data_IF_855975282980
#
_entry.id   IF_855975282980
#
_cell.length_a   1.000
_cell.length_b   1.000
_cell.length_c   1.000
_cell.angle_alpha   90.00
_cell.angle_beta   90.00
_cell.angle_gamma   90.00
#
_symmetry.space_group_name_H-M   'P 1'
#
loop_
_entity.id
_entity.type
_entity.pdbx_description
1 polymer ?
#
# COMPACT_ATOMS: atom_id res chain seq x y z
N UNK A 1 -16.28 38.30 -18.09
CA UNK A 1 -16.43 37.54 -17.24
C UNK A 1 -14.95 36.20 -17.09
N UNK A 2 -14.49 36.01 -17.74
CA UNK A 2 -12.80 35.61 -17.18
C UNK A 2 -12.07 35.86 -16.14
N UNK A 3 -12.40 37.10 -15.96
CA UNK A 3 -11.40 38.07 -15.00
C UNK A 3 -12.21 37.54 -13.38
N UNK A 4 -13.27 36.85 -13.25
CA UNK A 4 -13.92 36.46 -11.93
C UNK A 4 -13.73 35.12 -11.77
N UNK A 5 -13.82 34.39 -12.69
CA UNK A 5 -13.59 32.76 -12.51
C UNK A 5 -12.20 32.72 -12.46
N UNK A 6 -11.25 33.40 -13.00
CA UNK A 6 -9.71 33.25 -12.93
C UNK A 6 -9.15 33.41 -11.38
N UNK A 7 -9.89 34.49 -10.37
CA UNK A 7 -9.79 34.79 -9.01
C UNK A 7 -10.25 34.34 -8.20
N UNK A 8 -11.58 34.04 -8.45
CA UNK A 8 -12.32 32.06 -7.82
C UNK A 8 -11.55 30.95 -7.67
N UNK A 9 -10.69 30.48 -9.01
CA UNK A 9 -10.05 29.28 -9.00
C UNK A 9 -8.33 29.97 -8.26
N UNK A 10 -8.31 31.12 -7.73
CA UNK A 10 -6.96 31.48 -6.93
C UNK A 10 -7.11 31.42 -5.90
N UNK A 11 -8.48 31.93 -5.38
CA UNK A 11 -8.85 32.64 -3.93
C UNK A 11 -9.41 30.45 -3.45
N UNK A 12 -9.88 29.54 -4.46
CA UNK A 12 -10.42 27.90 -4.39
C UNK A 12 -8.73 27.74 -4.02
N UNK A 13 -7.93 27.27 -4.74
CA UNK A 13 -6.24 26.93 -4.59
C UNK A 13 -5.48 27.59 -3.27
N UNK A 14 -5.62 28.69 -3.00
CA UNK A 14 -4.97 28.80 -1.74
C UNK A 14 -5.79 28.66 -0.54
N UNK A 15 -6.72 28.42 -0.56
CA UNK A 15 -7.94 27.69 0.85
C UNK A 15 -7.68 26.54 0.69
N UNK A 16 -7.17 25.45 -0.59
CA UNK A 16 -7.50 24.01 -0.26
C UNK A 16 -5.87 23.98 0.05
N UNK A 17 -4.86 25.01 -0.20
CA UNK A 17 -3.57 24.83 0.42
C UNK A 17 -3.35 24.93 1.64
N UNK A 18 -4.43 25.73 2.35
CA UNK A 18 -4.32 25.91 3.72
C UNK A 18 -4.87 25.36 4.76
N UNK A 19 -6.64 24.36 3.80
CA UNK A 19 -7.10 23.11 4.49
C UNK A 19 -5.98 22.38 4.57
N UNK A 20 -5.17 22.14 3.72
CA UNK A 20 -4.23 20.45 3.45
C UNK A 20 -3.23 20.66 4.93
N UNK A 21 -2.99 21.70 5.23
CA UNK A 21 -1.86 21.97 6.26
C UNK A 21 -2.33 21.06 7.68
N UNK A 22 -3.96 21.33 7.88
CA UNK A 22 -4.27 21.56 9.43
C UNK A 22 -5.49 20.02 9.51
N UNK A 23 -5.21 19.36 8.20
CA UNK A 23 -6.48 18.39 8.11
C UNK A 23 -5.51 17.12 7.50
N UNK A 24 -4.91 15.80 8.06
CA UNK A 24 -4.67 14.86 6.99
C UNK A 24 -5.87 14.87 5.92
N UNK A 25 -5.12 14.93 4.98
CA UNK A 25 -5.60 15.06 3.60
C UNK A 25 -7.06 14.33 3.88
N UNK A 26 -7.94 15.31 3.54
CA UNK A 26 -9.66 14.41 3.76
C UNK A 26 -9.82 13.93 2.29
N UNK A 27 -9.10 13.29 1.48
CA UNK A 27 -9.64 12.22 0.69
C UNK A 27 -10.73 11.47 1.17
N UNK A 28 -11.89 11.42 0.52
CA UNK A 28 -13.32 10.72 1.12
C UNK A 28 -12.80 9.43 1.05
N UNK A 29 -12.42 9.25 2.76
CA UNK A 29 -12.06 7.70 2.98
C UNK A 29 -12.84 6.69 2.80
N UNK A 30 -13.42 6.70 1.50
CA UNK A 30 -13.76 5.10 1.17
C UNK A 30 -12.88 4.16 1.39
N UNK A 31 -13.26 3.22 2.19
CA UNK A 31 -12.02 1.98 2.34
C UNK A 31 -12.13 1.03 1.73
N UNK A 32 -11.13 1.34 1.37
CA UNK A 32 -10.64 -0.09 0.25
C UNK A 32 -11.26 -1.18 0.56
N UNK A 33 -12.08 -2.29 -0.46
CA UNK A 33 -13.15 -2.89 -0.42
C UNK A 33 -11.78 -4.15 -1.07
N UNK A 34 -11.25 -5.12 -0.22
CA UNK A 34 -10.84 -6.32 -0.39
C UNK A 34 -12.54 -7.32 -1.07
N UNK A 35 -11.21 -8.33 -2.40
CA UNK A 35 -12.08 -8.92 -3.09
C UNK A 35 -12.49 -10.04 -2.19
N UNK A 36 -13.55 -11.03 -2.44
CA UNK A 36 -13.94 -11.89 -1.66
C UNK A 36 -12.20 -12.83 -2.24
N UNK A 37 -12.48 -13.92 -1.09
CA UNK A 37 -10.98 -15.04 -0.67
C UNK A 37 -11.30 -15.71 -2.25
N UNK A 38 -11.93 -16.33 -2.65
CA UNK A 38 -13.16 -17.07 -3.80
C UNK A 38 -11.99 -16.44 -4.89
N UNK A 39 -11.46 -15.23 -4.84
CA UNK A 39 -10.50 -15.08 -6.01
C UNK A 39 -9.44 -15.65 -5.68
N UNK A 40 -9.05 -16.05 -4.84
CA UNK A 40 -7.55 -16.78 -4.83
C UNK A 40 -7.28 -17.97 -6.16
N UNK A 41 -8.30 -18.29 -6.31
CA UNK A 41 -8.11 -19.54 -7.26
C UNK A 41 -7.75 -19.25 -8.71
N UNK A 42 -8.09 -17.92 -9.06
CA UNK A 42 -8.31 -17.63 -10.23
C UNK A 42 -6.44 -16.57 -10.35
N UNK A 43 -6.72 -15.97 -9.41
CA UNK A 43 -5.27 -15.01 -9.57
C UNK A 43 -4.11 -16.04 -9.01
N UNK A 44 -4.29 -17.40 -8.33
CA UNK A 44 -2.77 -17.88 -8.09
C UNK A 44 -2.83 -18.44 -9.49
N UNK A 45 -3.34 -19.00 -10.54
CA UNK A 45 -3.51 -19.12 -12.03
C UNK A 45 -2.99 -18.52 -12.56
N UNK A 46 -3.24 -17.13 -12.56
CA UNK A 46 -2.98 -15.70 -13.17
C UNK A 46 -1.38 -15.82 -12.87
N UNK A 47 -1.04 -15.20 -11.65
CA UNK A 47 0.89 -14.98 -11.30
C UNK A 47 1.43 -16.01 -11.58
N UNK A 48 1.27 -17.51 -11.59
CA UNK A 48 1.24 -18.41 -11.74
C UNK A 48 2.32 -18.38 -13.46
N UNK A 49 1.06 -18.58 -14.60
CA UNK A 49 1.26 -18.23 -15.69
C UNK A 49 2.19 -16.47 -16.02
N UNK A 50 1.88 -16.19 -15.23
CA UNK A 50 3.14 -14.55 -15.66
C UNK A 50 4.40 -14.99 -15.18
N UNK A 51 4.69 -15.97 -14.11
CA UNK A 51 5.93 -16.13 -13.22
C UNK A 51 6.29 -15.09 -12.14
N UNK A 52 5.06 -14.30 -11.61
CA UNK A 52 5.11 -13.70 -10.37
C UNK A 52 5.07 -14.30 -8.72
N UNK A 53 4.50 -15.89 -9.04
CA UNK A 53 4.93 -16.37 -7.99
C UNK A 53 6.29 -16.88 -7.61
N UNK A 54 7.31 -16.09 -7.43
CA UNK A 54 8.64 -16.47 -7.02
C UNK A 54 8.72 -14.98 -5.65
N UNK A 55 10.00 -16.13 -4.81
CA UNK A 55 10.13 -15.59 -3.42
C UNK A 55 10.44 -14.16 -3.85
N UNK A 56 11.37 -13.78 -4.68
CA UNK A 56 12.73 -12.40 -5.26
C UNK A 56 10.96 -11.35 -5.31
N UNK A 57 10.17 -12.10 -6.18
CA UNK A 57 9.26 -10.77 -6.78
C UNK A 57 8.11 -10.69 -5.11
N UNK A 58 7.84 -11.43 -4.79
CA UNK A 58 6.91 -11.67 -3.61
C UNK A 58 7.71 -10.75 -2.11
N UNK A 59 8.67 -11.35 -2.14
CA UNK A 59 9.46 -10.65 -0.97
C UNK A 59 9.90 -9.27 -1.23
N UNK A 60 9.93 -8.89 -2.61
CA UNK A 60 10.48 -7.10 -2.88
C UNK A 60 9.55 -6.64 -2.76
N UNK A 61 8.51 -6.78 -2.76
CA UNK A 61 6.94 -6.22 -2.87
C UNK A 61 6.51 -5.93 -1.60
N UNK A 62 6.39 -4.25 -0.74
CA UNK A 62 6.01 -4.12 0.30
C UNK A 62 4.86 -4.62 0.98
N UNK A 63 3.71 -5.32 0.39
CA UNK A 63 2.81 -6.08 0.66
C UNK A 63 3.10 -7.68 1.01
N UNK A 64 3.82 -8.16 -0.17
CA UNK A 64 3.83 -9.50 0.07
C UNK A 64 5.05 -9.57 1.07
N UNK A 65 6.43 -8.79 1.22
CA UNK A 65 6.79 -8.81 2.77
C UNK A 65 6.22 -9.08 3.73
N UNK A 66 5.35 -7.53 4.09
CA UNK A 66 4.29 -7.61 5.50
C UNK A 66 3.26 -8.98 5.64
N UNK A 67 2.98 -9.30 4.69
CA UNK A 67 2.10 -10.80 5.00
C UNK A 67 3.04 -12.00 4.91
N UNK A 68 4.10 -11.80 4.62
CA UNK A 68 4.97 -13.23 5.23
C UNK A 68 5.48 -13.18 6.60
N UNK A 69 5.91 -11.26 6.83
CA UNK A 69 6.10 -11.53 8.30
C UNK A 69 5.42 -11.94 8.88
N UNK A 70 3.94 -11.29 8.92
CA UNK A 70 2.82 -11.72 9.74
C UNK A 70 2.67 -13.47 9.61
N UNK A 71 2.57 -14.11 8.74
CA UNK A 71 2.77 -15.29 8.51
C UNK A 71 3.96 -16.02 9.09
N UNK A 72 5.09 -15.58 9.25
CA UNK A 72 6.09 -15.93 10.18
C UNK A 72 6.21 -16.11 11.18
N UNK A 73 5.48 -14.66 12.11
CA UNK A 73 5.35 -14.66 13.21
C UNK A 73 4.29 -15.38 13.89
N UNK A 74 3.33 -15.61 13.15
CA UNK A 74 2.19 -16.47 13.35
C UNK A 74 1.87 -17.63 13.36
N UNK A 75 2.81 -18.23 12.26
CA UNK A 75 2.79 -19.81 12.45
C UNK A 75 4.19 -20.94 12.34
N UNK A 76 5.16 -19.45 12.46
CA UNK A 76 6.49 -20.43 11.99
C UNK A 76 7.54 -19.58 12.28
N UNK A 77 7.53 -19.96 13.92
CA UNK A 77 8.14 -18.88 14.55
C UNK A 77 9.98 -19.23 14.89
N UNK A 78 10.41 -20.52 13.96
CA UNK A 78 11.80 -20.75 14.22
C UNK A 78 12.18 -19.56 12.63
N UNK A 79 11.64 -19.16 11.73
CA UNK A 79 12.24 -18.22 11.26
C UNK A 79 11.77 -16.98 11.34
N UNK A 80 11.57 -16.74 12.95
CA UNK A 80 11.36 -14.81 13.27
C UNK A 80 12.56 -13.91 13.48
N UNK A 81 13.36 -14.77 14.25
CA UNK A 81 14.95 -14.55 14.07
C UNK A 81 15.36 -13.39 12.82
N UNK A 82 15.04 -14.74 11.60
CA UNK A 82 15.44 -14.25 10.52
C UNK A 82 15.11 -13.11 9.89
N UNK A 83 13.87 -13.11 9.95
CA UNK A 83 13.10 -11.73 9.71
C UNK A 83 13.80 -10.55 10.58
N UNK A 84 13.68 -10.68 11.65
CA UNK A 84 14.13 -9.70 12.62
C UNK A 84 15.59 -9.23 12.37
N UNK A 85 16.20 -10.07 11.89
CA UNK A 85 17.81 -9.71 11.71
C UNK A 85 17.80 -8.73 10.21
N UNK A 86 16.69 -9.30 9.20
CA UNK A 86 16.82 -8.75 7.68
C UNK A 86 16.32 -6.97 7.54
N UNK A 87 15.87 -7.17 8.99
CA UNK A 87 15.03 -5.60 9.08
C UNK A 87 16.28 -4.85 9.48
N UNK A 88 16.57 -5.33 10.73
CA UNK A 88 17.69 -4.74 11.20
C UNK A 88 19.32 -4.10 10.35
N UNK A 89 19.29 -4.96 9.45
CA UNK A 89 20.41 -4.80 8.54
C UNK A 89 20.04 -3.67 7.19
N UNK A 90 18.51 -3.93 6.71
CA UNK A 90 17.96 -3.15 5.98
C UNK A 90 17.54 -2.02 6.35
N UNK A 91 18.09 -1.92 7.57
CA UNK A 91 17.46 -0.46 8.40
C UNK A 91 19.15 0.61 8.01
N UNK A 92 20.14 -0.16 8.23
CA UNK A 92 21.49 0.61 8.12
C UNK A 92 21.75 1.00 6.88
#
# INVERSE_FOLDING_TARGET
>A
MADLEAVLADVSYLMAMEKSRSQPAARASKKIILPDPSVRSIMQKYLEKTGEIKFEKIFNQRLGFLLLKEFVESMYEKACPLIKFYEAVSDC
#
